data_IF_768052782944
#
_entry.id   IF_768052782944
#
_cell.length_a   1.000
_cell.length_b   1.000
_cell.length_c   1.000
_cell.angle_alpha   90.00
_cell.angle_beta   90.00
_cell.angle_gamma   90.00
#
_symmetry.space_group_name_H-M   'P 1'
#
loop_
_entity.id
_entity.type
_entity.pdbx_description
1 polymer ?
#
# COMPACT_ATOMS: atom_id res chain seq x y z
N UNK A 1 10.09 46.84 -15.36
CA UNK A 1 11.25 46.76 -14.24
C UNK A 1 11.13 45.10 -14.09
N UNK A 2 12.33 44.64 -13.93
CA UNK A 2 12.28 43.32 -13.14
C UNK A 2 11.83 43.18 -11.45
N UNK A 3 11.03 42.54 -11.12
CA UNK A 3 10.86 42.38 -9.80
C UNK A 3 11.96 41.50 -9.46
N UNK A 4 13.17 42.05 -8.94
CA UNK A 4 14.13 41.41 -8.65
C UNK A 4 14.03 40.95 -7.21
N UNK A 5 13.70 39.80 -6.62
CA UNK A 5 13.34 38.81 -5.65
C UNK A 5 14.27 39.16 -4.26
N UNK A 6 13.67 39.98 -3.81
CA UNK A 6 14.09 41.18 -2.43
C UNK A 6 14.40 39.47 -1.40
N UNK A 7 15.26 39.50 -1.24
CA UNK A 7 16.15 38.16 -0.14
C UNK A 7 15.33 38.89 1.34
N UNK A 8 14.61 38.31 2.02
CA UNK A 8 13.74 38.89 3.26
C UNK A 8 15.08 38.91 4.30
N UNK A 9 14.28 39.90 5.65
CA UNK A 9 15.26 40.38 6.26
C UNK A 9 15.54 39.36 7.35
N UNK A 10 16.29 39.52 8.41
CA UNK A 10 16.55 37.93 9.31
C UNK A 10 15.16 37.84 10.21
N UNK A 11 14.70 39.11 10.19
CA UNK A 11 13.13 39.04 11.21
C UNK A 11 11.80 38.86 10.84
N UNK A 12 11.63 38.81 8.96
CA UNK A 12 10.88 38.58 8.10
C UNK A 12 11.44 36.91 7.40
N UNK A 13 12.58 36.70 7.69
CA UNK A 13 12.63 35.14 7.95
C UNK A 13 12.51 34.47 9.16
N UNK A 14 12.64 34.61 10.39
CA UNK A 14 12.15 34.35 11.55
C UNK A 14 10.33 33.70 11.49
N UNK A 15 9.69 34.85 10.90
CA UNK A 15 8.23 34.63 10.97
C UNK A 15 7.76 33.89 10.04
N UNK A 16 8.72 33.35 8.74
CA UNK A 16 8.14 32.32 7.67
C UNK A 16 7.72 31.18 8.23
N UNK A 17 6.59 30.66 8.20
CA UNK A 17 6.42 28.85 8.47
C UNK A 17 7.59 28.06 7.75
N UNK A 18 7.84 27.24 9.25
CA UNK A 18 9.15 26.48 8.46
C UNK A 18 9.37 25.86 7.07
N UNK A 19 8.71 25.63 6.87
CA UNK A 19 8.58 24.80 5.31
C UNK A 19 8.33 25.91 4.06
N UNK A 20 7.92 26.98 4.44
CA UNK A 20 8.22 28.23 3.13
C UNK A 20 9.45 28.51 3.01
N UNK A 21 10.13 28.30 4.71
CA UNK A 21 11.89 28.89 4.68
C UNK A 21 12.60 27.84 3.69
N UNK A 22 12.25 26.03 3.75
CA UNK A 22 13.11 25.58 3.29
C UNK A 22 12.32 25.43 1.80
N UNK A 23 11.22 25.61 0.86
CA UNK A 23 11.43 26.39 -0.68
C UNK A 23 11.98 26.87 -0.54
N UNK A 24 12.50 28.43 0.34
CA UNK A 24 13.06 29.41 -0.57
C UNK A 24 14.63 29.33 -0.73
N UNK A 25 15.22 27.54 0.40
CA UNK A 25 16.75 27.69 0.04
C UNK A 25 17.20 26.82 -1.18
N UNK A 26 15.59 26.62 -1.98
CA UNK A 26 16.49 25.32 -2.58
C UNK A 26 16.86 25.81 -4.20
N UNK A 27 18.17 25.28 -4.29
CA UNK A 27 18.72 25.85 -5.62
C UNK A 27 19.11 24.74 -6.40
N UNK A 28 19.59 24.94 -7.75
CA UNK A 28 19.15 24.21 -8.95
C UNK A 28 20.87 22.48 -8.32
N UNK A 29 21.46 23.15 -7.57
CA UNK A 29 22.53 22.16 -6.61
C UNK A 29 21.85 20.93 -5.50
N UNK A 30 20.62 21.31 -5.07
CA UNK A 30 19.71 20.75 -4.29
C UNK A 30 18.59 19.98 -4.97
N UNK A 31 18.13 20.64 -6.22
CA UNK A 31 17.48 20.05 -7.23
C UNK A 31 18.24 18.38 -8.04
N UNK A 32 19.29 19.22 -8.24
CA UNK A 32 20.11 17.87 -8.74
C UNK A 32 20.44 16.88 -7.61
N UNK A 33 20.89 17.18 -6.35
CA UNK A 33 21.39 16.05 -5.79
C UNK A 33 20.32 15.56 -5.18
N UNK A 34 18.87 16.11 -5.26
CA UNK A 34 17.65 15.35 -4.83
C UNK A 34 17.09 14.04 -6.35
N UNK A 35 16.95 14.94 -7.33
CA UNK A 35 16.61 14.11 -8.78
C UNK A 35 17.84 13.00 -8.98
N UNK A 36 19.13 12.74 -8.44
CA UNK A 36 19.91 11.92 -8.52
C UNK A 36 19.94 11.28 -7.44
N UNK A 37 19.95 11.54 -6.17
CA UNK A 37 20.21 10.86 -5.07
C UNK A 37 20.48 9.13 -4.70
N UNK A 38 21.00 8.70 -5.00
CA UNK A 38 21.91 6.97 -4.98
C UNK A 38 20.88 6.39 -4.49
N UNK A 39 20.33 6.77 -3.49
CA UNK A 39 19.46 6.12 -2.22
C UNK A 39 17.98 5.65 -3.28
N UNK A 40 17.88 6.78 -4.19
CA UNK A 40 16.34 6.76 -4.47
C UNK A 40 16.31 6.67 -6.32
N UNK A 41 17.14 6.57 -6.56
CA UNK A 41 17.51 6.48 -8.20
C UNK A 41 17.32 5.75 -8.89
N UNK A 42 17.03 3.96 -8.77
CA UNK A 42 16.48 3.09 -9.21
C UNK A 42 15.28 3.06 -8.34
N UNK A 43 15.20 2.06 -7.43
CA UNK A 43 13.78 1.88 -6.93
C UNK A 43 14.27 1.69 -5.44
N UNK A 44 13.04 2.15 -5.27
CA UNK A 44 12.13 2.08 -3.68
C UNK A 44 11.51 3.13 -3.46
N UNK A 45 11.63 3.23 -1.86
CA UNK A 45 10.36 4.01 -1.07
C UNK A 45 10.30 5.54 -1.76
N UNK A 46 9.20 6.28 -2.20
CA UNK A 46 9.17 7.74 -2.90
C UNK A 46 9.84 8.40 -1.39
N UNK A 47 10.26 9.26 -1.79
CA UNK A 47 11.43 10.09 -0.97
C UNK A 47 10.72 11.78 -1.36
N UNK A 48 10.18 12.41 -0.56
CA UNK A 48 10.12 13.90 -0.80
C UNK A 48 11.38 14.61 -0.82
N UNK A 49 11.38 15.56 -1.10
CA UNK A 49 12.35 16.44 -1.03
C UNK A 49 12.75 16.76 0.67
N UNK A 50 11.98 16.99 1.27
CA UNK A 50 12.07 17.36 2.79
C UNK A 50 12.67 16.43 3.44
N UNK A 51 12.26 14.70 2.92
CA UNK A 51 13.46 13.57 3.55
C UNK A 51 14.47 13.71 3.22
N UNK A 52 14.73 13.92 1.70
CA UNK A 52 15.96 14.15 1.58
C UNK A 52 16.85 15.44 2.08
N UNK A 53 16.53 16.32 2.34
CA UNK A 53 16.84 17.48 2.97
C UNK A 53 17.54 16.66 4.23
N UNK A 54 16.24 16.31 5.16
CA UNK A 54 16.71 16.26 6.57
C UNK A 54 17.86 15.01 6.78
N UNK A 55 17.89 14.11 6.03
CA UNK A 55 19.17 13.25 6.30
C UNK A 55 20.58 13.29 5.78
N UNK A 56 20.65 15.29 5.55
CA UNK A 56 21.60 15.57 5.08
C UNK A 56 21.75 16.80 6.23
N UNK A 57 20.85 17.56 7.28
CA UNK A 57 20.86 18.53 7.58
C UNK A 57 20.69 18.90 9.01
N UNK A 58 19.68 17.66 9.52
CA UNK A 58 19.28 17.73 10.54
C UNK A 58 20.19 16.71 11.63
N UNK A 59 20.47 17.79 13.16
CA UNK A 59 21.43 17.24 13.89
C UNK A 59 21.14 15.83 14.31
N UNK A 60 19.92 15.64 14.36
CA UNK A 60 19.68 13.87 14.64
C UNK A 60 20.30 12.72 13.91
N UNK A 61 19.97 13.19 12.31
CA UNK A 61 20.37 12.57 11.22
C UNK A 61 21.98 12.25 10.90
N UNK A 62 23.21 12.80 11.88
CA UNK A 62 24.49 12.43 11.99
C UNK A 62 24.90 12.40 13.07
N UNK A 63 23.75 11.67 14.00
CA UNK A 63 23.88 11.35 15.85
C UNK A 63 24.37 9.93 15.98
N UNK A 64 25.49 9.72 16.50
CA UNK A 64 26.31 8.46 16.67
C UNK A 64 24.78 7.18 17.10
N UNK A 65 24.07 7.64 17.82
CA UNK A 65 23.02 6.89 18.10
C UNK A 65 22.24 6.62 17.23
N UNK A 66 22.02 6.60 15.67
CA UNK A 66 21.46 6.13 14.70
C UNK A 66 22.55 4.70 14.00
N UNK A 67 23.52 4.69 14.13
CA UNK A 67 24.22 3.57 13.76
C UNK A 67 23.48 2.28 13.85
N UNK A 68 23.11 1.75 15.48
CA UNK A 68 22.77 0.46 15.98
C UNK A 68 21.27 0.64 15.64
N UNK A 69 20.39 1.61 15.42
CA UNK A 69 19.11 1.16 15.14
C UNK A 69 19.14 1.13 13.28
N UNK A 70 20.25 1.47 12.58
CA UNK A 70 19.84 1.32 11.15
C UNK A 70 20.26 0.22 11.41
N UNK A 71 21.24 -0.45 11.41
CA UNK A 71 22.29 -1.90 11.61
C UNK A 71 21.08 -3.05 12.25
N UNK A 72 20.19 -2.86 13.12
CA UNK A 72 19.42 -3.46 13.73
C UNK A 72 18.04 -3.95 12.65
N UNK A 73 17.96 -2.82 12.11
CA UNK A 73 16.64 -2.51 11.25
C UNK A 73 17.22 -3.32 9.65
N UNK A 74 18.44 -3.13 9.36
CA UNK A 74 19.43 -3.77 7.95
C UNK A 74 19.31 -5.58 8.56
N UNK A 75 19.58 -5.80 9.47
CA UNK A 75 19.65 -7.45 10.30
C UNK A 75 18.21 -8.04 9.78
N UNK A 76 17.28 -7.26 10.74
CA UNK A 76 16.49 -8.06 10.87
C UNK A 76 15.45 -7.96 9.34
N UNK A 77 15.44 -6.84 8.60
CA UNK A 77 14.93 -7.17 7.21
C UNK A 77 16.00 -8.02 6.17
N UNK A 78 17.10 -8.57 6.49
CA UNK A 78 18.11 -9.28 5.92
C UNK A 78 17.46 -10.69 6.05
N UNK A 79 17.27 -11.22 7.32
CA UNK A 79 16.69 -12.49 7.94
C UNK A 79 15.96 -12.22 6.98
N UNK A 80 14.49 -11.71 6.43
CA UNK A 80 13.42 -11.90 5.69
C UNK A 80 14.07 -11.84 4.15
N UNK A 81 14.73 -11.39 3.83
CA UNK A 81 15.54 -11.68 2.22
C UNK A 81 15.98 -12.72 2.17
N UNK A 82 16.33 -13.74 3.17
CA UNK A 82 16.89 -15.24 2.72
C UNK A 82 16.02 -15.79 3.17
N UNK A 83 15.30 -16.30 3.74
CA UNK A 83 13.74 -16.78 3.67
C UNK A 83 13.08 -16.66 2.52
N UNK A 84 13.06 -15.44 1.85
CA UNK A 84 11.95 -14.86 0.31
C UNK A 84 12.86 -15.76 -0.38
N UNK A 85 14.12 -15.68 -0.39
CA UNK A 85 15.18 -15.92 -1.09
C UNK A 85 14.90 -17.51 -1.55
N UNK A 86 14.61 -17.89 -0.51
CA UNK A 86 14.91 -19.91 -0.52
C UNK A 86 13.46 -20.35 -1.23
N UNK A 87 12.58 -19.37 -0.36
CA UNK A 87 10.83 -19.40 -1.35
C UNK A 87 11.14 -19.62 -2.45
N UNK A 88 11.72 -18.14 -3.28
CA UNK A 88 11.90 -17.51 -4.65
C UNK A 88 11.97 -19.40 -5.52
N UNK A 89 13.65 -19.37 -5.10
CA UNK A 89 14.15 -20.74 -5.45
C UNK A 89 12.87 -21.81 -5.72
N UNK A 90 12.74 -22.45 -4.82
CA UNK A 90 11.84 -23.39 -4.43
C UNK A 90 10.67 -23.41 -5.53
N UNK A 91 10.32 -21.91 -5.58
CA UNK A 91 9.06 -21.62 -6.73
C UNK A 91 9.39 -21.61 -8.12
N UNK A 92 10.35 -21.50 -8.37
CA UNK A 92 11.31 -21.59 -9.60
C UNK A 92 10.93 -22.86 -10.31
N UNK A 93 11.23 -23.98 -8.85
CA UNK A 93 11.68 -25.01 -9.50
C UNK A 93 10.49 -25.87 -9.06
N UNK A 94 9.34 -25.54 -8.79
CA UNK A 94 7.93 -26.37 -8.47
C UNK A 94 6.53 -25.30 -9.03
N UNK A 95 6.87 -24.06 -9.17
CA UNK A 95 5.38 -23.19 -9.76
C UNK A 95 6.43 -22.45 -10.50
N UNK A 96 6.94 -22.78 -11.72
CA UNK A 96 7.23 -21.86 -13.15
C UNK A 96 5.87 -21.14 -13.49
N UNK A 97 5.98 -19.97 -13.25
CA UNK A 97 4.90 -18.96 -14.08
C UNK A 97 4.67 -19.33 -15.56
N UNK A 98 5.75 -19.51 -16.09
CA UNK A 98 6.37 -19.47 -17.63
C UNK A 98 5.03 -21.14 -18.05
N UNK A 99 4.84 -21.72 -17.37
CA UNK A 99 3.86 -22.37 -17.18
C UNK A 99 2.58 -22.30 -17.78
N UNK A 100 1.77 -21.13 -17.68
CA UNK A 100 0.72 -20.40 -18.12
C UNK A 100 0.78 -19.71 -19.71
N UNK A 101 1.92 -19.82 -19.87
CA UNK A 101 1.79 -19.68 -21.34
C UNK A 101 1.99 -20.74 -22.68
N UNK A 102 2.60 -21.91 -21.91
CA UNK A 102 2.60 -22.84 -22.42
C UNK A 102 1.19 -23.56 -22.98
N UNK A 103 0.65 -24.47 -24.14
CA UNK A 103 -0.54 -24.65 -25.02
C UNK A 103 -0.99 -25.88 -23.71
N UNK A 104 -0.21 -26.77 -23.40
CA UNK A 104 -0.55 -27.86 -22.35
C UNK A 104 -1.58 -27.54 -21.15
N UNK A 105 -0.91 -26.35 -20.46
CA UNK A 105 -1.73 -25.74 -19.45
C UNK A 105 -3.09 -25.56 -19.51
N UNK A 106 -3.34 -25.17 -21.52
CA UNK A 106 -5.09 -24.99 -21.53
C UNK A 106 -5.27 -26.53 -21.99
N UNK A 107 -4.70 -27.36 -22.29
CA UNK A 107 -4.99 -28.30 -23.16
C UNK A 107 -5.31 -29.42 -22.08
N UNK A 108 -4.38 -29.76 -21.84
CA UNK A 108 -4.77 -30.98 -20.45
C UNK A 108 -5.01 -30.57 -19.16
N UNK A 109 -4.27 -29.41 -18.27
CA UNK A 109 -4.89 -28.74 -17.70
C UNK A 109 -6.51 -28.96 -16.72
N UNK A 110 -7.01 -29.45 -15.77
CA UNK A 110 -8.68 -29.16 -15.60
C UNK A 110 -8.98 -27.56 -14.91
N UNK A 111 -10.15 -27.13 -15.08
CA UNK A 111 -10.28 -25.98 -15.19
C UNK A 111 -9.89 -25.43 -13.51
N UNK A 112 -10.35 -26.45 -12.83
CA UNK A 112 -9.87 -26.02 -11.28
C UNK A 112 -8.41 -26.16 -10.74
N UNK A 113 -8.02 -26.81 -11.78
CA UNK A 113 -5.87 -26.49 -12.12
C UNK A 113 -5.66 -25.22 -12.24
N UNK A 114 -6.24 -24.98 -13.04
CA UNK A 114 -5.79 -23.47 -13.58
C UNK A 114 -6.40 -22.62 -12.87
N UNK A 115 -7.74 -22.93 -11.93
CA UNK A 115 -7.73 -21.65 -10.82
C UNK A 115 -7.06 -21.50 -9.72
N UNK A 116 -6.38 -23.11 -9.46
CA UNK A 116 -5.64 -23.15 -8.08
C UNK A 116 -4.76 -22.81 -8.75
N UNK A 117 -3.51 -22.66 -9.73
CA UNK A 117 -2.39 -22.75 -10.03
C UNK A 117 -1.97 -21.06 -9.94
N UNK A 118 -3.23 -20.11 -10.26
CA UNK A 118 -2.71 -18.60 -10.28
C UNK A 118 -2.35 -18.53 -8.30
N UNK A 119 -2.66 -19.16 -7.36
CA UNK A 119 -2.77 -18.73 -6.03
C UNK A 119 -1.42 -18.88 -5.33
N UNK A 120 -0.22 -19.70 -6.31
CA UNK A 120 1.23 -20.12 -5.79
C UNK A 120 1.62 -19.23 -6.57
N UNK A 121 1.45 -18.86 -7.92
CA UNK A 121 1.82 -17.90 -8.46
C UNK A 121 1.85 -16.70 -8.06
N UNK A 122 0.44 -16.35 -7.76
CA UNK A 122 0.77 -14.60 -7.31
C UNK A 122 1.10 -14.63 -6.01
N UNK A 123 1.32 -15.33 -5.15
CA UNK A 123 2.07 -15.67 -3.95
C UNK A 123 3.65 -15.38 -3.70
N UNK A 124 4.60 -16.06 -4.88
CA UNK A 124 5.84 -16.25 -5.66
C UNK A 124 6.17 -14.93 -6.22
N UNK A 125 5.13 -14.42 -6.88
CA UNK A 125 5.35 -13.12 -7.42
C UNK A 125 5.78 -11.98 -5.97
N UNK A 126 4.58 -11.94 -4.82
CA UNK A 126 4.76 -11.19 -4.00
C UNK A 126 5.90 -11.19 -3.60
N UNK A 127 6.57 -12.72 -3.30
CA UNK A 127 7.85 -13.05 -2.45
C UNK A 127 8.70 -12.19 -3.00
N UNK A 128 8.84 -11.85 -4.34
CA UNK A 128 9.82 -11.24 -5.84
C UNK A 128 9.82 -9.71 -5.54
N UNK A 129 8.46 -9.10 -5.45
CA UNK A 129 8.14 -7.39 -5.00
C UNK A 129 9.00 -7.79 -3.51
N UNK A 130 8.45 -8.16 -2.62
CA UNK A 130 8.93 -8.10 -1.03
C UNK A 130 10.27 -7.86 -1.01
N UNK A 131 11.56 -8.84 -2.05
CA UNK A 131 12.49 -8.68 -1.35
C UNK A 131 13.11 -7.47 -1.91
N UNK A 132 12.39 -6.70 -3.19
CA UNK A 132 12.96 -5.46 -3.87
C UNK A 132 12.64 -4.39 -2.83
N UNK A 133 11.33 -4.36 -3.00
CA UNK A 133 10.67 -3.96 -1.30
C UNK A 133 11.80 -3.67 -0.20
N UNK A 134 12.13 -4.87 0.65
CA UNK A 134 12.66 -4.91 1.43
C UNK A 134 14.56 -4.25 1.28
N UNK A 135 15.17 -4.83 0.08
CA UNK A 135 16.52 -4.16 0.09
C UNK A 135 16.21 -2.85 -0.14
N UNK A 136 15.76 -2.30 -1.14
CA UNK A 136 15.33 -0.82 -1.41
C UNK A 136 15.35 -0.16 0.71
N UNK A 137 14.11 -0.72 1.31
CA UNK A 137 14.55 0.02 2.85
C UNK A 137 15.34 -0.59 3.82
N UNK A 138 16.33 -1.50 3.39
CA UNK A 138 18.18 -1.74 3.97
C UNK A 138 18.64 -0.37 3.12
N UNK A 139 18.84 -0.22 1.98
CA UNK A 139 19.71 0.97 1.20
C UNK A 139 19.36 2.39 2.39
N UNK A 140 18.10 2.36 2.07
CA UNK A 140 17.45 3.52 2.78
C UNK A 140 18.22 3.83 4.02
N UNK A 141 17.85 2.72 4.68
CA UNK A 141 18.42 2.66 6.37
C UNK A 141 19.69 3.03 6.60
N UNK A 142 20.46 2.37 5.53
CA UNK A 142 22.19 2.37 5.63
C UNK A 142 22.55 3.48 5.11
N UNK A 143 21.90 4.19 4.46
CA UNK A 143 21.52 5.76 4.35
C UNK A 143 21.39 6.52 5.12
N UNK A 144 20.80 6.01 6.20
CA UNK A 144 20.26 6.94 7.17
C UNK A 144 19.34 7.60 6.50
N UNK A 145 18.67 7.45 5.63
CA UNK A 145 17.74 8.21 4.87
C UNK A 145 16.59 7.72 5.59
N UNK A 146 15.54 8.47 5.91
CA UNK A 146 14.32 8.46 6.35
C UNK A 146 14.08 7.90 7.93
N UNK A 147 15.27 7.97 8.49
CA UNK A 147 15.15 7.66 10.07
C UNK A 147 15.12 8.95 10.89
N UNK A 148 14.16 8.43 12.15
CA UNK A 148 13.58 9.54 12.44
C UNK A 148 13.40 9.37 14.04
N UNK A 149 13.88 10.66 15.01
CA UNK A 149 13.61 10.20 16.07
C UNK A 149 12.42 9.37 16.39
N UNK A 150 11.60 8.65 17.35
CA UNK A 150 10.21 8.11 17.52
C UNK A 150 9.24 9.18 17.80
N UNK A 151 9.76 10.60 19.00
CA UNK A 151 8.78 10.89 19.47
C UNK A 151 7.99 12.09 18.11
N UNK A 152 8.97 12.09 16.73
CA UNK A 152 8.00 12.71 15.51
C UNK A 152 7.35 11.60 15.11
N UNK A 153 6.62 10.39 15.24
CA UNK A 153 5.76 9.51 14.99
C UNK A 153 5.74 9.60 13.30
N UNK A 154 7.00 9.35 12.63
CA UNK A 154 7.11 9.21 11.48
C UNK A 154 6.32 8.08 10.40
N UNK A 155 5.59 8.77 9.08
CA UNK A 155 4.97 7.71 8.14
C UNK A 155 5.14 7.70 6.84
N UNK A 156 4.92 6.56 6.58
CA UNK A 156 5.88 6.25 5.26
C UNK A 156 4.92 7.36 4.00
N UNK A 157 6.14 7.50 2.87
CA UNK A 157 6.51 9.01 1.95
C UNK A 157 5.83 10.04 2.44
N UNK A 158 5.54 10.31 3.64
CA UNK A 158 5.10 11.24 4.12
C UNK A 158 6.56 12.34 4.90
N UNK A 159 7.27 11.18 5.86
CA UNK A 159 8.21 11.99 6.86
C UNK A 159 7.67 11.99 7.97
N UNK A 160 8.15 13.12 9.24
CA UNK A 160 7.94 12.75 10.49
C UNK A 160 6.43 13.94 10.90
N UNK A 161 5.35 13.61 11.44
CA UNK A 161 4.42 14.17 11.45
C UNK A 161 4.37 15.53 12.07
N UNK A 162 5.11 15.61 13.42
CA UNK A 162 6.06 16.96 13.62
C UNK A 162 7.54 17.44 13.65
N UNK A 163 7.74 18.18 13.67
CA UNK A 163 9.36 18.41 13.84
C UNK A 163 9.47 19.26 15.27
N UNK A 164 8.66 19.28 15.99
CA UNK A 164 8.58 19.79 17.82
C UNK A 164 10.12 20.18 18.15
N UNK A 165 10.96 21.31 17.71
CA UNK A 165 12.36 20.90 19.24
C UNK A 165 11.92 20.54 20.83
N UNK A 166 10.68 20.51 20.96
CA UNK A 166 10.17 20.19 22.59
C UNK A 166 10.19 18.93 22.88
N UNK A 167 9.98 18.30 21.54
CA UNK A 167 9.96 16.54 21.56
C UNK A 167 11.56 16.04 21.40
N UNK A 168 12.63 16.78 20.91
CA UNK A 168 13.67 15.99 21.04
C UNK A 168 14.51 16.81 22.56
N UNK A 169 14.20 16.86 23.23
CA UNK A 169 14.47 17.32 24.82
C UNK A 169 13.71 16.14 25.80
N UNK A 170 12.95 15.13 25.16
CA UNK A 170 12.27 14.22 25.45
C UNK A 170 13.33 12.82 24.99
N UNK A 171 13.68 13.35 24.01
CA UNK A 171 13.67 11.75 23.10
C UNK A 171 14.91 10.85 23.63
N UNK A 172 14.84 10.06 23.90
CA UNK A 172 15.33 8.77 24.43
C UNK A 172 16.43 8.51 23.79
N UNK A 173 16.64 9.01 22.17
CA UNK A 173 17.74 8.47 21.03
C UNK A 173 17.30 7.07 20.33
N UNK A 174 16.11 7.10 20.46
CA UNK A 174 15.32 5.80 19.42
C UNK A 174 15.02 6.64 17.93
N UNK A 175 14.98 5.91 17.15
CA UNK A 175 14.86 5.72 15.84
C UNK A 175 13.75 4.98 15.55
N UNK A 176 12.51 5.52 14.59
CA UNK A 176 11.77 5.38 13.62
C UNK A 176 12.13 5.13 11.87
N UNK A 177 11.78 3.94 11.07
CA UNK A 177 11.56 3.73 9.96
C UNK A 177 10.62 3.60 9.43
N UNK A 178 9.79 4.54 9.78
CA UNK A 178 8.17 4.19 9.03
C UNK A 178 8.68 4.79 7.69
N UNK A 179 9.13 6.27 7.66
CA UNK A 179 8.80 7.14 6.45
C UNK A 179 9.08 6.43 5.53
N UNK A 180 10.36 5.28 5.41
CA UNK A 180 10.74 4.78 3.85
C UNK A 180 10.44 3.07 4.25
N UNK A 181 9.21 2.44 5.18
CA UNK A 181 8.60 1.47 5.23
C UNK A 181 7.66 1.54 4.18
N UNK A 182 7.70 0.82 2.92
CA UNK A 182 6.75 0.55 1.95
C UNK A 182 6.04 -0.44 1.99
N UNK A 183 6.27 -1.61 2.76
CA UNK A 183 5.45 -2.84 3.34
C UNK A 183 5.12 -3.24 4.00
N UNK A 184 3.98 -3.56 4.93
CA UNK A 184 4.35 -4.35 5.93
C UNK A 184 3.49 -5.45 5.85
N UNK A 185 4.70 -6.84 5.32
CA UNK A 185 4.70 -7.61 5.01
C UNK A 185 3.09 -8.65 5.70
N UNK A 186 4.03 -8.89 7.17
CA UNK A 186 3.02 -9.74 7.68
C UNK A 186 1.41 -9.40 7.75
N UNK A 187 1.27 -8.15 7.70
CA UNK A 187 -0.02 -7.69 7.92
C UNK A 187 -0.57 -7.45 6.17
N UNK A 188 -0.02 -7.96 5.49
CA UNK A 188 -0.83 -8.07 3.87
C UNK A 188 -1.19 -9.24 4.26
N UNK A 189 -0.34 -9.84 4.26
CA UNK A 189 -0.50 -11.25 3.93
C UNK A 189 -1.42 -11.85 5.06
N UNK A 190 -1.94 -11.87 6.16
CA UNK A 190 -2.81 -11.77 7.34
C UNK A 190 -4.27 -11.48 6.98
N UNK A 191 -4.37 -9.85 6.04
CA UNK A 191 -5.27 -9.11 6.29
C UNK A 191 -6.48 -9.60 5.52
N UNK A 192 -7.93 -9.54 6.13
CA UNK A 192 -9.10 -9.88 6.25
C UNK A 192 -9.54 -9.13 5.12
N UNK A 193 -8.95 -8.54 3.87
CA UNK A 193 -9.70 -7.58 3.14
C UNK A 193 -8.98 -6.77 1.84
N UNK A 194 -9.16 -7.06 1.02
CA UNK A 194 -8.63 -6.64 -0.40
C UNK A 194 -8.01 -5.41 -0.02
N UNK A 195 -8.90 -4.70 0.43
CA UNK A 195 -8.70 -2.84 0.71
C UNK A 195 -7.61 -2.90 2.15
N UNK A 196 -7.46 -3.90 2.80
CA UNK A 196 -6.30 -3.56 3.65
C UNK A 196 -5.25 -4.36 3.49
N UNK A 197 -4.89 -5.53 2.10
CA UNK A 197 -4.22 -5.59 1.29
C UNK A 197 -2.95 -4.33 0.75
N UNK A 198 -3.77 -3.83 0.18
CA UNK A 198 -3.45 -2.84 -0.42
C UNK A 198 -3.09 -1.58 0.15
N UNK A 199 -3.51 -1.65 1.25
CA UNK A 199 -3.05 -0.35 2.28
C UNK A 199 -1.65 -0.68 2.88
N UNK A 200 -1.61 -1.82 2.69
CA UNK A 200 0.01 -2.36 3.66
C UNK A 200 0.94 -2.01 2.42
N UNK A 201 0.62 -2.68 1.22
CA UNK A 201 1.15 -2.25 0.18
C UNK A 201 1.89 -1.70 -0.53
N UNK A 202 3.26 -1.09 -0.72
CA UNK A 202 4.15 0.28 -1.46
C UNK A 202 3.64 1.19 -1.03
N UNK A 203 3.37 1.48 0.34
CA UNK A 203 2.92 2.46 1.37
C UNK A 203 3.41 3.93 0.06
N UNK A 204 4.89 4.09 0.22
CA UNK A 204 5.00 5.48 0.02
C UNK A 204 4.86 6.15 -1.72
N UNK A 205 4.41 4.79 -2.29
CA UNK A 205 3.56 5.22 -3.66
C UNK A 205 2.51 5.16 -3.32
N UNK A 206 1.73 4.91 -2.76
CA UNK A 206 0.34 5.46 -2.40
C UNK A 206 0.26 6.74 -1.51
N UNK A 207 1.14 6.72 -1.07
CA UNK A 207 1.00 8.48 -0.44
C UNK A 207 1.28 9.51 -1.55
N UNK A 208 2.31 9.51 -2.52
CA UNK A 208 3.00 9.97 -3.81
C UNK A 208 1.19 10.54 -4.62
N UNK A 209 0.74 8.97 -4.97
CA UNK A 209 -0.82 8.88 -5.63
C UNK A 209 -1.73 9.66 -4.72
N UNK A 210 -1.62 9.55 -3.36
CA UNK A 210 -2.72 10.49 -2.76
C UNK A 210 -2.85 12.20 -2.91
N UNK A 211 -1.03 12.48 -2.54
CA UNK A 211 -0.76 13.89 -2.72
C UNK A 211 -0.52 14.24 -3.82
N UNK A 212 -0.08 13.85 -5.27
CA UNK A 212 -0.06 13.97 -6.30
C UNK A 212 -1.20 14.27 -6.99
N UNK A 213 -2.24 12.85 -7.45
CA UNK A 213 -3.29 12.71 -7.93
C UNK A 213 -4.55 12.98 -7.36
N UNK A 214 -4.79 12.14 -6.54
CA UNK A 214 -6.30 12.08 -5.61
C UNK A 214 -6.50 13.74 -5.26
N UNK A 215 -5.38 14.59 -4.57
CA UNK A 215 -6.02 15.68 -3.65
C UNK A 215 -5.94 17.03 -4.63
N UNK A 216 -5.18 16.66 -5.88
CA UNK A 216 -5.04 17.92 -6.85
C UNK A 216 -5.90 17.86 -7.90
N UNK A 217 -6.61 16.61 -8.03
CA UNK A 217 -8.00 16.15 -9.13
C UNK A 217 -9.01 17.29 -8.98
N UNK A 218 -9.54 18.29 -9.48
CA UNK A 218 -10.49 19.00 -9.18
C UNK A 218 -11.95 18.53 -9.27
N UNK A 219 -12.23 17.42 -9.51
CA UNK A 219 -13.32 16.48 -9.66
C UNK A 219 -13.17 15.77 -8.46
N UNK A 220 -14.33 15.61 -7.65
CA UNK A 220 -14.18 14.63 -6.43
C UNK A 220 -14.98 13.60 -6.78
N UNK A 221 -15.72 13.43 -8.02
CA UNK A 221 -16.58 12.33 -8.56
C UNK A 221 -15.41 11.31 -9.30
N UNK A 222 -14.14 11.59 -9.81
CA UNK A 222 -13.25 10.80 -10.84
C UNK A 222 -12.20 10.66 -10.31
N UNK A 223 -11.94 11.48 -9.06
CA UNK A 223 -10.13 11.50 -8.43
C UNK A 223 -9.70 10.41 -8.18
N UNK A 224 -10.69 9.16 -8.04
CA UNK A 224 -10.35 7.47 -7.41
C UNK A 224 -10.21 6.93 -8.81
N UNK A 225 -10.94 7.38 -9.63
CA UNK A 225 -10.82 6.60 -11.25
C UNK A 225 -9.75 6.84 -11.61
N UNK A 226 -9.26 8.28 -11.71
CA UNK A 226 -8.04 9.16 -12.28
C UNK A 226 -6.80 8.28 -11.71
N UNK A 227 -6.74 8.25 -9.95
CA UNK A 227 -5.49 7.72 -9.26
C UNK A 227 -5.28 6.76 -9.84
N UNK A 228 -6.51 5.38 -10.17
CA UNK A 228 -5.99 4.19 -10.76
C UNK A 228 -5.62 4.16 -11.97
N UNK A 229 -6.17 4.97 -13.01
CA UNK A 229 -5.63 5.37 -14.42
C UNK A 229 -4.38 5.66 -14.15
N UNK A 230 -3.84 6.66 -13.14
CA UNK A 230 -2.52 7.26 -13.23
C UNK A 230 -1.35 6.11 -13.30
N UNK A 231 -2.18 5.49 -12.02
CA UNK A 231 -1.36 4.22 -10.95
C UNK A 231 -0.85 2.92 -12.07
N UNK A 232 -2.04 2.38 -12.96
CA UNK A 232 -2.08 1.86 -14.02
C UNK A 232 -0.62 2.09 -15.35
N UNK A 233 -0.95 3.22 -15.54
CA UNK A 233 0.30 3.87 -16.58
C UNK A 233 1.26 3.97 -16.15
N UNK A 234 1.80 4.17 -14.83
CA UNK A 234 3.14 4.21 -14.07
C UNK A 234 3.52 2.82 -14.18
N UNK A 235 2.85 1.54 -14.35
CA UNK A 235 3.68 0.35 -14.06
C UNK A 235 3.44 0.51 -15.85
N UNK A 236 3.04 0.61 -16.67
CA UNK A 236 3.55 0.95 -18.06
C UNK A 236 2.11 0.44 -18.95
N UNK A 237 2.55 0.78 -20.46
CA UNK A 237 1.17 0.65 -21.78
C UNK A 237 0.58 -0.83 -21.49
N UNK A 238 1.45 -1.98 -20.58
CA UNK A 238 0.59 -3.05 -20.96
C UNK A 238 -0.17 -3.24 -20.73
N UNK A 239 -1.51 -3.82 -21.60
CA UNK A 239 -3.02 -3.97 -21.46
C UNK A 239 -3.21 -4.50 -19.60
N UNK A 240 -2.75 -5.64 -19.91
CA UNK A 240 -2.61 -6.70 -18.20
C UNK A 240 -3.06 -5.46 -16.96
N UNK A 241 -1.93 -4.79 -17.02
CA UNK A 241 -1.83 -3.52 -16.03
C UNK A 241 -3.11 -2.63 -15.94
N UNK A 242 -3.73 -2.40 -16.71
CA UNK A 242 -5.17 -1.59 -16.77
C UNK A 242 -6.36 -3.07 -16.81
N UNK A 243 -6.03 -3.89 -16.83
CA UNK A 243 -7.07 -4.95 -16.56
C UNK A 243 -6.80 -5.10 -14.95
N UNK A 244 -5.84 -5.58 -14.49
CA UNK A 244 -5.62 -5.91 -13.08
C UNK A 244 -6.17 -4.88 -12.14
N UNK A 245 -5.80 -3.45 -12.46
CA UNK A 245 -5.60 -2.43 -11.59
C UNK A 245 -7.03 -1.65 -12.15
N UNK A 246 -7.55 -1.71 -13.02
CA UNK A 246 -9.55 -1.46 -13.09
C UNK A 246 -10.21 -2.10 -12.44
N UNK A 247 -9.98 -3.78 -12.31
CA UNK A 247 -10.54 -4.83 -12.07
C UNK A 247 -10.70 -4.18 -10.18
N UNK A 248 -9.40 -3.96 -9.46
CA UNK A 248 -9.44 -3.88 -8.10
C UNK A 248 -10.11 -2.62 -7.79
N UNK A 249 -9.89 -1.61 -8.80
CA UNK A 249 -11.20 -0.33 -8.53
C UNK A 249 -12.35 -0.33 -8.57
N UNK A 250 -13.20 -1.30 -9.34
CA UNK A 250 -13.89 -2.17 -9.33
C UNK A 250 -14.62 -3.39 -7.98
N UNK A 251 -13.84 -3.84 -8.02
CA UNK A 251 -13.61 -4.86 -6.13
C UNK A 251 -13.63 -4.24 -4.69
N UNK A 252 -13.31 -2.80 -5.02
CA UNK A 252 -12.63 -2.43 -3.87
C UNK A 252 -14.40 -1.92 -3.21
N UNK A 253 -15.47 -1.30 -3.86
CA UNK A 253 -16.80 -1.25 -3.52
C UNK A 253 -17.83 -2.23 -3.29
N UNK A 254 -17.34 -3.58 -4.07
CA UNK A 254 -17.90 -4.50 -3.91
C UNK A 254 -17.63 -5.16 -2.52
N UNK A 255 -16.59 -5.17 -2.39
CA UNK A 255 -16.21 -5.94 -1.25
C UNK A 255 -16.50 -4.91 0.04
N UNK A 256 -15.92 -4.00 0.41
CA UNK A 256 -16.44 -2.60 1.51
C UNK A 256 -17.84 -2.95 1.51
N UNK A 257 -18.94 -3.21 0.25
CA UNK A 257 -20.24 -3.42 0.87
C UNK A 257 -20.46 -4.69 1.43
N UNK A 258 -20.04 -5.87 1.19
CA UNK A 258 -19.95 -6.89 1.81
C UNK A 258 -19.64 -7.17 3.60
N UNK A 259 -18.58 -6.55 3.41
CA UNK A 259 -17.93 -6.82 4.83
C UNK A 259 -18.73 -5.53 5.91
N UNK A 260 -19.53 -4.49 5.19
CA UNK A 260 -20.54 -3.58 5.97
C UNK A 260 -21.97 -4.57 6.30
N UNK A 261 -22.28 -5.19 5.46
CA UNK A 261 -23.18 -6.20 5.73
C UNK A 261 -22.73 -7.28 6.36
N UNK A 262 -21.62 -8.41 6.23
CA UNK A 262 -20.95 -8.81 7.37
C UNK A 262 -21.05 -8.63 8.99
N UNK A 263 -20.25 -7.17 8.91
CA UNK A 263 -20.02 -6.70 10.54
C UNK A 263 -21.86 -6.44 10.91
N UNK A 264 -22.73 -6.11 10.29
CA UNK A 264 -24.04 -5.73 10.55
C UNK A 264 -24.52 -7.19 11.38
N UNK A 265 -24.30 -8.41 10.36
CA UNK A 265 -24.44 -9.66 11.37
C UNK A 265 -23.60 -10.16 12.22
N UNK A 266 -22.42 -9.96 12.37
CA UNK A 266 -21.13 -10.66 13.23
C UNK A 266 -21.12 -9.15 13.21
N UNK A 267 -20.73 -8.81 14.79
CA UNK A 267 -20.17 -7.64 14.96
C UNK A 267 -18.61 -7.67 15.23
N UNK A 268 -17.97 -9.24 15.95
CA UNK A 268 -16.86 -9.70 15.89
C UNK A 268 -16.67 -11.20 14.96
N UNK A 269 -16.00 -11.17 14.18
CA UNK A 269 -16.56 -12.47 13.16
C UNK A 269 -15.14 -13.21 14.02
N UNK A 270 -16.61 -14.61 13.75
CA UNK A 270 -15.76 -15.95 14.27
C UNK A 270 -14.39 -16.54 13.28
N UNK A 271 -13.90 -17.42 13.56
CA UNK A 271 -12.54 -17.73 13.05
C UNK A 271 -12.94 -18.09 11.74
N UNK A 272 -13.80 -19.20 11.58
CA UNK A 272 -14.08 -19.47 10.47
C UNK A 272 -14.51 -18.65 9.18
N UNK A 273 -15.22 -17.52 9.93
CA UNK A 273 -15.55 -16.18 8.96
C UNK A 273 -14.55 -15.20 8.38
N UNK A 274 -13.21 -15.44 9.05
CA UNK A 274 -11.92 -14.58 9.67
C UNK A 274 -11.06 -15.75 8.03
N UNK A 275 -11.18 -16.87 8.30
CA UNK A 275 -10.23 -17.51 7.32
C UNK A 275 -11.13 -17.77 5.77
N UNK A 276 -12.74 -17.40 6.00
CA UNK A 276 -13.02 -17.23 4.50
C UNK A 276 -12.39 -16.08 3.88
N UNK A 277 -12.61 -14.89 4.63
CA UNK A 277 -12.61 -13.62 3.92
C UNK A 277 -11.16 -13.65 3.79
N UNK A 278 -10.28 -14.14 4.16
CA UNK A 278 -8.63 -14.27 4.15
C UNK A 278 -8.44 -14.73 2.65
N UNK A 279 -9.13 -16.25 2.77
CA UNK A 279 -9.02 -16.71 1.68
C UNK A 279 -10.19 -16.12 0.23
N UNK A 280 -10.91 -15.50 0.16
CA UNK A 280 -11.19 -14.61 -0.60
C UNK A 280 -10.40 -13.45 -1.22
N UNK A 281 -10.12 -13.16 0.01
CA UNK A 281 -8.68 -11.92 -0.55
C UNK A 281 -7.87 -12.13 -1.38
N UNK A 282 -7.50 -13.31 -0.54
CA UNK A 282 -6.37 -14.35 -1.69
C UNK A 282 -6.90 -14.46 -3.14
N UNK A 283 -7.90 -15.20 -3.33
CA UNK A 283 -8.62 -15.61 -4.36
C UNK A 283 -8.70 -14.06 -4.91
N UNK A 284 -9.38 -13.09 -4.57
CA UNK A 284 -9.52 -11.96 -5.34
C UNK A 284 -8.09 -11.33 -5.82
N UNK A 285 -7.14 -11.51 -4.87
CA UNK A 285 -5.87 -11.11 -5.55
C UNK A 285 -5.66 -11.73 -6.67
N UNK A 286 -5.19 -12.93 -6.63
CA UNK A 286 -4.64 -13.99 -7.31
C UNK A 286 -5.20 -13.93 -8.72
N UNK A 287 -6.89 -13.96 -9.00
CA UNK A 287 -7.73 -13.62 -10.24
C UNK A 287 -7.07 -12.30 -10.56
N UNK A 288 -7.63 -11.33 -10.11
CA UNK A 288 -7.22 -10.13 -10.81
C UNK A 288 -5.69 -9.79 -11.17
N UNK A 289 -4.38 -10.55 -10.03
CA UNK A 289 -2.88 -9.89 -10.39
C UNK A 289 -2.68 -10.92 -11.67
N UNK A 290 -3.38 -12.09 -12.04
CA UNK A 290 -2.74 -13.03 -13.02
C UNK A 290 -3.06 -12.06 -14.49
N UNK A 291 -3.76 -10.83 -14.39
CA UNK A 291 -3.85 -10.11 -15.49
C UNK A 291 -2.33 -9.27 -15.57
N UNK A 292 -1.85 -8.53 -14.39
CA UNK A 292 -0.72 -8.08 -14.15
C UNK A 292 0.57 -8.81 -14.97
N UNK A 293 0.50 -9.72 -14.12
CA UNK A 293 1.64 -10.87 -15.14
C UNK A 293 1.79 -11.43 -16.08
N UNK A 294 0.90 -11.75 -17.10
CA UNK A 294 0.41 -12.14 -18.50
C UNK A 294 0.55 -10.74 -19.43
N UNK A 295 0.79 -9.57 -18.96
CA UNK A 295 1.19 -8.25 -19.90
C UNK A 295 -0.17 -7.96 -21.09
N UNK A 296 -0.32 -8.91 -21.39
CA UNK A 296 -1.06 -8.60 -22.69
C UNK A 296 -2.31 -9.19 -22.68
N UNK A 297 -3.21 -8.29 -23.62
CA UNK A 297 -4.69 -8.75 -23.85
C UNK A 297 -4.90 -10.06 -23.92
N UNK A 298 -4.47 -10.73 -25.43
CA UNK A 298 -4.82 -11.74 -25.91
C UNK A 298 -4.66 -13.21 -24.75
N UNK A 299 -3.20 -13.01 -24.20
CA UNK A 299 -2.84 -14.02 -23.25
C UNK A 299 -3.90 -14.11 -21.53
N UNK A 300 -4.09 -12.25 -21.34
CA UNK A 300 -5.21 -12.42 -20.49
C UNK A 300 -6.34 -13.13 -20.78
N UNK A 301 -7.02 -12.89 -21.95
CA UNK A 301 -8.36 -12.92 -22.29
C UNK A 301 -8.19 -15.10 -22.64
N UNK A 302 -7.30 -15.85 -22.98
CA UNK A 302 -7.14 -16.95 -23.32
C UNK A 302 -7.31 -17.68 -21.93
N UNK A 303 -6.44 -17.00 -20.88
CA UNK A 303 -6.44 -17.41 -19.79
C UNK A 303 -8.21 -17.16 -19.04
N UNK A 304 -8.62 -16.31 -18.70
CA UNK A 304 -9.82 -15.99 -18.45
C UNK A 304 -10.76 -16.66 -19.01
N UNK A 305 -10.90 -16.75 -20.62
CA UNK A 305 -11.88 -17.40 -21.13
C UNK A 305 -11.36 -19.08 -20.48
N UNK A 306 -10.30 -19.97 -20.72
CA UNK A 306 -9.73 -21.17 -20.14
C UNK A 306 -10.41 -21.28 -18.83
N UNK A 307 -10.77 -20.16 -17.60
CA UNK A 307 -11.56 -19.91 -16.26
C UNK A 307 -13.12 -19.83 -16.46
N UNK A 308 -14.02 -19.81 -17.40
CA UNK A 308 -15.11 -19.39 -17.89
C UNK A 308 -15.02 -18.17 -16.77
N UNK A 309 -14.30 -17.28 -17.06
CA UNK A 309 -14.46 -16.10 -16.24
C UNK A 309 -14.96 -15.79 -14.89
N UNK A 310 -14.75 -17.11 -14.29
CA UNK A 310 -15.05 -17.37 -12.88
C UNK A 310 -15.06 -16.38 -12.13
N UNK A 311 -14.03 -15.49 -11.43
CA UNK A 311 -13.43 -14.79 -10.84
C UNK A 311 -14.62 -13.39 -10.95
N UNK A 312 -15.02 -12.84 -12.27
CA UNK A 312 -16.08 -12.15 -12.29
C UNK A 312 -17.41 -12.54 -11.98
N UNK A 313 -18.18 -13.78 -12.14
CA UNK A 313 -18.93 -14.56 -11.76
C UNK A 313 -18.79 -14.25 -10.19
N UNK A 314 -17.93 -14.70 -9.65
CA UNK A 314 -18.11 -14.47 -7.98
C UNK A 314 -18.23 -13.01 -7.67
N UNK A 315 -17.87 -11.58 -8.33
CA UNK A 315 -17.54 -10.93 -8.05
C UNK A 315 -19.13 -10.47 -8.04
N UNK A 316 -19.67 -10.60 -9.42
CA UNK A 316 -20.50 -10.11 -9.56
C UNK A 316 -22.13 -10.52 -8.96
N UNK A 317 -21.90 -12.17 -8.41
CA UNK A 317 -22.21 -12.70 -7.11
C UNK A 317 -22.35 -12.21 -5.59
N UNK A 318 -21.10 -11.59 -5.54
CA UNK A 318 -20.80 -10.84 -4.05
C UNK A 318 -21.66 -9.78 -3.77
N UNK A 319 -21.50 -8.72 -4.72
CA UNK A 319 -22.43 -7.52 -4.62
C UNK A 319 -23.62 -8.08 -5.19
N UNK A 320 -24.68 -8.82 -5.53
CA UNK A 320 -25.77 -9.26 -6.14
C UNK A 320 -26.20 -9.90 -4.36
N UNK A 321 -25.31 -10.58 -3.92
CA UNK A 321 -25.61 -11.19 -2.11
C UNK A 321 -25.74 -9.40 -1.29
N UNK A 322 -24.55 -8.81 -1.27
CA UNK A 322 -24.85 -7.59 -0.29
C UNK A 322 -26.11 -6.15 -0.55
N UNK A 323 -26.10 -6.41 -2.30
CA UNK A 323 -27.32 -5.63 -2.57
C UNK A 323 -28.30 -6.10 -1.91
N UNK A 324 -28.85 -7.11 -1.59
CA UNK A 324 -30.28 -7.60 -2.08
C UNK A 324 -30.05 -8.58 -0.38
N UNK A 325 -28.81 -8.50 0.35
CA UNK A 325 -28.85 -8.96 2.19
C UNK A 325 -29.77 -8.36 2.76
N UNK A 326 -30.38 -7.17 2.96
CA UNK A 326 -31.28 -6.57 3.31
C UNK A 326 -32.84 -7.46 3.34
N UNK A 327 -32.81 -7.67 2.37
CA UNK A 327 -34.29 -8.58 2.30
C UNK A 327 -33.89 -10.05 2.42
N UNK A 328 -33.22 -10.24 2.14
CA UNK A 328 -32.53 -11.79 2.61
C UNK A 328 -32.72 -11.79 4.02
N UNK A 329 -31.63 -10.78 4.81
CA UNK A 329 -31.74 -10.99 6.29
C UNK A 329 -32.87 -10.85 7.14
N UNK A 330 -33.99 -10.14 6.13
CA UNK A 330 -35.79 -10.07 6.71
C UNK A 330 -36.12 -11.03 6.41
N UNK A 331 -35.88 -12.35 5.50
CA UNK A 331 -36.92 -13.02 5.24
C UNK A 331 -35.77 -14.54 6.44
N UNK A 332 -34.62 -14.32 6.62
CA UNK A 332 -33.96 -15.44 7.39
C UNK A 332 -33.99 -14.92 8.18
N UNK A 333 -34.03 -14.08 9.24
CA UNK A 333 -33.50 -13.55 10.42
C UNK A 333 -34.54 -12.56 10.70
N UNK A 334 -35.97 -12.65 10.19
CA UNK A 334 -36.67 -11.07 10.83
C UNK A 334 -36.56 -9.49 11.45
N UNK A 335 -35.18 -9.60 10.37
CA UNK A 335 -34.89 -8.44 11.36
C UNK A 335 -34.13 -7.99 9.84
N UNK A 336 -34.36 -6.38 10.13
CA UNK A 336 -33.72 -5.65 9.10
C UNK A 336 -32.32 -5.43 9.94
N UNK A 337 -30.97 -5.33 8.43
CA UNK A 337 -29.65 -4.96 9.37
C UNK A 337 -30.23 -3.66 10.02
N UNK A 338 -28.97 -3.35 10.88
CA UNK A 338 -29.25 -2.20 12.55
C UNK A 338 -28.37 -1.12 11.23
N UNK A 339 -29.14 -0.19 11.26
CA UNK A 339 -28.19 1.00 10.61
C UNK A 339 -27.35 1.22 11.52
N UNK A 340 -25.80 1.52 10.36
CA UNK A 340 -24.49 1.72 11.55
C UNK A 340 -24.88 3.24 12.65
N UNK A 341 -25.97 4.21 12.19
CA UNK A 341 -26.24 5.38 13.31
C UNK A 341 -26.74 4.94 14.11
N UNK A 342 -27.71 3.85 14.35
CA UNK A 342 -27.77 3.01 15.60
C UNK A 342 -26.72 2.71 16.63
N UNK A 343 -26.09 1.93 15.82
CA UNK A 343 -24.91 1.19 16.31
C UNK A 343 -24.14 2.20 17.23
N UNK A 344 -23.87 2.97 16.62
CA UNK A 344 -22.75 4.19 17.38
C UNK A 344 -23.47 4.66 18.13
N UNK A 345 -24.75 4.89 18.51
CA UNK A 345 -25.74 5.71 19.66
C UNK A 345 -25.64 4.61 20.85
N UNK A 346 -25.84 3.47 20.29
CA UNK A 346 -26.06 2.70 21.70
C UNK A 346 -24.16 1.89 21.85
N UNK A 347 -22.95 2.69 21.38
CA UNK A 347 -21.97 2.61 21.88
C UNK A 347 -21.76 3.62 22.46
N UNK A 348 -22.13 5.06 23.18
CA UNK A 348 -21.55 5.74 24.10
C UNK A 348 -21.97 5.43 25.20
N UNK A 349 -21.35 5.10 26.15
CA UNK A 349 -21.35 5.00 27.57
C UNK A 349 -22.06 5.80 28.28
N UNK A 350 -23.01 5.27 28.71
CA UNK A 350 -23.71 6.50 30.14
C UNK A 350 -22.49 7.01 30.65
N UNK A 351 -23.13 8.20 30.73
CA UNK A 351 -22.41 8.89 31.84
C UNK A 351 -21.18 9.66 32.08
N UNK A 352 -21.36 10.40 31.27
CA UNK A 352 -19.79 11.58 31.90
C UNK A 352 -20.45 12.56 32.76
N UNK A 353 -21.66 12.82 33.29
CA UNK A 353 -21.81 14.03 34.50
C UNK A 353 -19.97 14.87 34.38
N UNK A 354 -20.48 15.97 34.23
CA UNK A 354 -19.37 16.99 34.49
C UNK A 354 -19.88 17.30 36.03
N UNK A 355 -18.77 17.21 36.71
CA UNK A 355 -18.42 18.25 37.75
C UNK A 355 -16.69 18.30 37.61
#
# INVERSE_FOLDING_TARGET
MPHICRKASKEEYEQIPYHEKELAEINLRNIFGYCFNYVSVITGPYLTYRTYRDSIVEKYSSDEKLTEPCNRVILEKFKTILIFGILRFLANYFWPLERIFEDEFYIDKSFLYRLWYIWPASFFFKVRAYIVLIISECIFAAAGVGAYPTVFQSSPGRGPRTKDPQLLELWDGTYDFNTTTNCYIYTTETCLSFRGFWRNWNRCVQYWMVMNVYKRFPSRRYREGVTFFVSAYWHGVSSGYYFSIAMSALYFPIEDLCLKRLKSAFPNFPIWLKVCLWINQLFAFSYMFIAYQLLSFPRVWKYYNSVYHFGYIVFVCQYALAFFWPNISTMLFGRKPKNIEEMKENTKPDGFKRD
#
